data_IF_676056653021
#
_entry.id   IF_676056653021
#
_cell.length_a   1.000
_cell.length_b   1.000
_cell.length_c   1.000
_cell.angle_alpha   90.00
_cell.angle_beta   90.00
_cell.angle_gamma   90.00
#
_symmetry.space_group_name_H-M   'P 1'
#
loop_
_entity.id
_entity.type
_entity.pdbx_description
1 polymer ?
#
# COMPACT_ATOMS: atom_id res chain seq x y z
N UNK A 1 -29.01 42.53 41.24
CA UNK A 1 -27.87 41.42 40.26
C UNK A 1 -29.13 41.17 39.83
N UNK A 2 -29.15 40.94 38.21
CA UNK A 2 -30.86 40.22 38.13
C UNK A 2 -30.11 38.43 38.23
N UNK A 3 -31.11 37.78 39.11
CA UNK A 3 -30.87 36.48 39.22
C UNK A 3 -31.12 35.47 37.73
N UNK A 4 -31.70 36.09 36.95
CA UNK A 4 -31.94 35.27 35.58
C UNK A 4 -30.81 35.43 34.75
N UNK A 5 -29.79 36.59 35.11
CA UNK A 5 -28.54 36.85 34.20
C UNK A 5 -27.63 35.54 34.41
N UNK A 6 -27.43 35.30 36.22
CA UNK A 6 -26.65 34.75 36.98
C UNK A 6 -26.71 32.86 36.54
N UNK A 7 -28.14 32.79 36.14
CA UNK A 7 -28.60 31.74 35.98
C UNK A 7 -27.94 31.29 35.07
N UNK A 8 -28.14 32.31 33.36
CA UNK A 8 -27.59 31.67 32.15
C UNK A 8 -26.38 31.31 31.99
N UNK A 9 -25.28 32.76 33.05
CA UNK A 9 -24.00 32.67 32.86
C UNK A 9 -23.79 31.18 33.19
N UNK A 10 -23.95 30.89 34.53
CA UNK A 10 -24.01 29.60 35.22
C UNK A 10 -24.36 28.14 34.08
N UNK A 11 -25.35 28.22 33.23
CA UNK A 11 -25.34 27.40 32.31
C UNK A 11 -24.85 27.16 31.43
N UNK A 12 -24.21 28.34 30.79
CA UNK A 12 -23.33 28.29 29.92
C UNK A 12 -22.04 28.17 30.38
N UNK A 13 -21.39 28.59 31.27
CA UNK A 13 -20.23 27.80 31.69
C UNK A 13 -19.92 26.58 32.43
N UNK A 14 -21.40 26.14 32.75
CA UNK A 14 -21.38 24.37 32.60
C UNK A 14 -21.16 23.87 31.30
N UNK A 15 -21.87 24.52 30.44
CA UNK A 15 -21.79 23.97 28.78
C UNK A 15 -20.68 24.18 28.40
N UNK A 16 -19.88 24.61 28.61
CA UNK A 16 -18.45 25.22 28.08
C UNK A 16 -17.10 24.10 28.83
N UNK A 17 -17.88 23.58 30.25
CA UNK A 17 -17.06 22.85 31.27
C UNK A 17 -16.66 21.66 30.74
N UNK A 18 -17.86 21.13 29.35
CA UNK A 18 -17.64 19.51 28.79
C UNK A 18 -16.75 19.43 28.32
N UNK A 19 -16.27 20.64 27.72
CA UNK A 19 -15.41 20.15 26.65
C UNK A 19 -13.93 20.32 27.10
N UNK A 20 -13.76 19.44 28.01
CA UNK A 20 -12.19 18.88 28.19
C UNK A 20 -12.05 17.38 28.33
N UNK A 21 -11.41 16.86 26.74
CA UNK A 21 -11.00 15.44 27.09
C UNK A 21 -9.63 15.27 28.18
N UNK A 22 -10.36 14.56 29.58
CA UNK A 22 -9.04 14.55 30.08
C UNK A 22 -8.60 13.36 30.02
N UNK A 23 -7.57 12.95 29.06
CA UNK A 23 -6.68 11.66 28.83
C UNK A 23 -6.45 10.98 30.22
N UNK A 24 -7.29 10.34 30.43
CA UNK A 24 -6.92 9.67 32.31
C UNK A 24 -5.58 8.91 31.81
N UNK A 25 -4.76 8.55 32.37
CA UNK A 25 -3.07 7.97 32.38
C UNK A 25 -3.64 6.76 32.92
N UNK A 26 -4.13 5.51 32.77
CA UNK A 26 -4.58 4.70 34.31
C UNK A 26 -5.37 3.26 33.14
N UNK A 27 -4.08 2.68 32.53
CA UNK A 27 -4.18 1.05 32.70
C UNK A 27 -4.92 -0.01 32.02
N UNK A 28 -4.38 -0.91 31.72
CA UNK A 28 -4.79 -2.26 31.00
C UNK A 28 -5.60 -2.75 30.30
N UNK A 29 -5.59 -2.94 29.05
CA UNK A 29 -5.64 -4.16 28.22
C UNK A 29 -7.04 -3.51 27.11
N UNK A 30 -6.99 -2.41 26.79
CA UNK A 30 -7.89 -1.89 25.19
C UNK A 30 -6.90 -2.43 24.20
N UNK A 31 -7.79 -3.65 23.97
CA UNK A 31 -7.22 -3.94 22.30
C UNK A 31 -7.84 -3.23 21.45
N UNK A 32 -6.98 -1.59 20.64
CA UNK A 32 -7.31 -1.06 20.10
C UNK A 32 -7.55 -1.89 18.88
N UNK A 33 -8.61 -1.96 18.38
CA UNK A 33 -9.05 -2.35 17.14
C UNK A 33 -8.87 -1.24 15.98
N UNK A 34 -7.26 -1.11 15.75
CA UNK A 34 -6.99 -0.44 14.70
C UNK A 34 -8.20 -0.77 13.26
N UNK A 35 -8.06 0.31 13.00
CA UNK A 35 -9.07 0.12 11.31
C UNK A 35 -8.12 -0.24 10.59
N UNK A 36 -8.97 -1.45 10.17
CA UNK A 36 -7.44 -1.84 8.64
C UNK A 36 -7.21 -1.03 7.43
N UNK A 37 -8.17 0.20 7.48
CA UNK A 37 -7.85 1.19 6.62
C UNK A 37 -6.73 2.85 7.31
N UNK A 38 -6.95 2.24 8.59
CA UNK A 38 -5.97 3.84 9.10
C UNK A 38 -4.47 3.13 9.21
N UNK A 39 -4.15 1.99 9.01
CA UNK A 39 -2.77 1.47 8.20
C UNK A 39 -1.85 1.59 7.81
N UNK A 40 -0.80 2.48 8.17
CA UNK A 40 0.66 2.93 7.29
C UNK A 40 0.66 1.48 5.70
N UNK A 41 1.04 2.04 4.97
CA UNK A 41 1.19 1.00 3.86
C UNK A 41 2.64 -0.03 4.02
N UNK A 42 3.45 0.88 4.79
CA UNK A 42 4.38 -0.29 5.53
C UNK A 42 4.20 -1.49 6.26
N UNK A 43 3.18 -0.99 7.45
CA UNK A 43 2.51 -1.90 8.37
C UNK A 43 1.85 -3.10 8.01
N UNK A 44 1.36 -2.70 6.70
CA UNK A 44 0.15 -3.29 5.57
C UNK A 44 1.01 -4.38 5.44
N UNK A 45 1.95 -4.28 4.39
CA UNK A 45 2.96 -5.31 3.73
C UNK A 45 3.65 -5.99 4.63
N UNK A 46 4.27 -5.99 5.54
CA UNK A 46 5.03 -6.54 6.65
C UNK A 46 3.73 -7.22 7.97
N UNK A 47 2.47 -7.00 7.94
CA UNK A 47 2.06 -8.04 8.06
C UNK A 47 1.63 -8.99 7.14
N UNK A 48 1.02 -8.62 6.06
CA UNK A 48 0.73 -9.16 4.42
C UNK A 48 1.69 -10.51 4.45
N UNK A 49 3.05 -10.15 4.75
CA UNK A 49 4.36 -10.72 4.28
C UNK A 49 4.57 -11.90 5.27
N UNK A 50 4.19 -11.39 6.65
CA UNK A 50 4.73 -11.89 7.60
C UNK A 50 4.38 -13.48 7.83
N UNK A 51 5.89 -14.19 8.04
CA UNK A 51 6.07 -16.03 7.53
C UNK A 51 6.11 -16.41 6.56
N UNK A 52 6.56 -15.56 5.57
CA UNK A 52 6.62 -15.59 4.50
C UNK A 52 8.09 -16.75 4.03
N UNK A 53 8.15 -17.74 2.98
CA UNK A 53 8.89 -18.60 2.73
C UNK A 53 10.14 -18.31 2.29
N UNK A 54 10.21 -17.08 1.79
CA UNK A 54 11.00 -16.19 1.18
C UNK A 54 12.22 -15.22 2.32
N UNK A 55 13.36 -15.08 2.22
CA UNK A 55 13.94 -14.16 2.58
C UNK A 55 13.83 -12.75 2.19
N UNK A 56 13.05 -11.57 3.00
CA UNK A 56 12.80 -10.79 2.33
C UNK A 56 13.24 -9.37 2.73
N UNK A 57 14.13 -8.60 2.25
CA UNK A 57 14.53 -7.46 2.46
C UNK A 57 13.03 -6.35 2.68
N UNK A 58 13.22 -5.16 3.78
CA UNK A 58 12.23 -4.28 3.93
C UNK A 58 11.09 -4.82 4.06
N UNK A 59 10.77 -6.54 3.82
CA UNK A 59 9.13 -6.79 4.63
C UNK A 59 8.96 -7.27 2.56
N UNK A 60 9.28 -6.43 1.99
CA UNK A 60 8.62 -6.94 0.25
C UNK A 60 9.75 -7.12 -0.87
N UNK A 61 10.60 -7.27 -0.64
CA UNK A 61 12.14 -7.30 -1.17
C UNK A 61 12.56 -8.65 -1.35
N UNK A 62 12.22 -10.05 -2.21
CA UNK A 62 13.04 -11.30 -1.83
C UNK A 62 14.22 -10.85 -2.51
N UNK A 63 15.43 -11.67 -1.42
CA UNK A 63 17.08 -11.34 -1.11
C UNK A 63 17.16 -12.52 -2.50
N UNK A 64 17.16 -11.88 -4.01
CA UNK A 64 18.07 -12.73 -4.99
C UNK A 64 19.29 -12.39 -4.70
N UNK A 65 20.24 -13.87 -4.71
CA UNK A 65 21.55 -13.93 -5.27
C UNK A 65 21.70 -13.65 -7.00
N UNK A 66 20.65 -13.36 -7.58
CA UNK A 66 20.70 -13.47 -9.19
C UNK A 66 20.40 -12.22 -9.93
N UNK A 67 20.39 -12.28 -11.21
CA UNK A 67 20.37 -10.53 -11.60
C UNK A 67 19.17 -9.95 -11.18
N UNK A 68 18.89 -9.10 -10.73
CA UNK A 68 18.39 -7.80 -10.47
C UNK A 68 18.73 -6.51 -10.34
N UNK A 69 17.78 -5.40 -10.12
CA UNK A 69 18.23 -3.97 -9.68
C UNK A 69 19.24 -3.57 -9.24
N UNK A 70 19.52 -3.92 -8.66
CA UNK A 70 20.62 -3.78 -7.34
C UNK A 70 21.92 -4.86 -7.61
N UNK A 71 22.09 -5.56 -8.40
CA UNK A 71 23.35 -6.06 -8.96
C UNK A 71 22.91 -5.99 -10.33
N UNK A 72 23.14 -5.04 -11.20
CA UNK A 72 23.17 -4.73 -12.83
C UNK A 72 24.14 -4.37 -13.17
N UNK A 73 25.03 -5.50 -14.01
CA UNK A 73 26.13 -5.31 -14.84
C UNK A 73 25.72 -4.48 -16.33
N UNK A 74 26.64 -3.39 -16.48
CA UNK A 74 25.71 -2.78 -17.40
C UNK A 74 24.60 -2.52 -18.50
N UNK A 75 23.57 -2.40 -17.41
CA UNK A 75 22.15 -2.12 -17.52
C UNK A 75 21.48 -3.21 -17.90
N UNK A 76 22.33 -4.84 -18.35
CA UNK A 76 21.11 -5.99 -18.57
C UNK A 76 20.44 -6.51 -17.40
N UNK A 77 20.03 -6.22 -16.73
CA UNK A 77 19.07 -5.70 -15.59
C UNK A 77 17.41 -5.22 -15.67
N UNK A 78 17.63 -4.56 -17.13
CA UNK A 78 16.61 -3.38 -17.29
C UNK A 78 15.82 -3.61 -18.69
N UNK A 79 14.56 -3.72 -18.53
CA UNK A 79 13.63 -3.95 -19.95
C UNK A 79 14.10 -3.26 -20.88
N UNK A 80 14.15 -3.34 -21.96
CA UNK A 80 14.55 -2.49 -23.12
C UNK A 80 13.20 -1.86 -23.33
N UNK A 81 14.00 -0.46 -24.05
CA UNK A 81 13.36 0.30 -24.62
C UNK A 81 13.10 -0.13 -26.40
N UNK A 82 12.06 -0.13 -27.05
CA UNK A 82 11.85 -0.24 -28.50
C UNK A 82 12.28 0.88 -29.12
N UNK A 83 12.21 1.03 -30.32
CA UNK A 83 12.27 2.02 -31.25
C UNK A 83 11.96 3.14 -31.17
N UNK A 84 10.31 3.38 -31.32
CA UNK A 84 9.45 3.71 -30.71
C UNK A 84 9.87 4.37 -29.65
N UNK A 85 10.71 4.32 -28.78
CA UNK A 85 10.83 5.19 -27.42
C UNK A 85 9.61 4.46 -26.73
N UNK A 86 9.43 3.10 -26.23
CA UNK A 86 8.73 2.51 -25.67
C UNK A 86 9.28 2.04 -24.81
N UNK A 87 9.04 1.12 -23.68
CA UNK A 87 9.16 0.05 -22.99
C UNK A 87 7.97 -0.66 -22.29
N UNK A 88 7.97 -1.83 -23.31
CA UNK A 88 7.24 -2.84 -23.19
C UNK A 88 7.69 -3.63 -22.48
N UNK A 89 6.29 -4.06 -21.21
CA UNK A 89 7.05 -4.97 -20.35
C UNK A 89 5.65 -6.08 -20.13
N UNK A 90 5.73 -7.08 -20.57
CA UNK A 90 4.86 -8.06 -20.69
C UNK A 90 4.40 -8.34 -19.26
N UNK A 91 3.49 -9.27 -18.98
CA UNK A 91 2.66 -9.98 -17.91
C UNK A 91 1.55 -10.78 -17.88
N UNK A 92 1.76 -11.79 -17.10
CA UNK A 92 0.78 -12.27 -16.83
C UNK A 92 -0.02 -12.09 -15.13
N UNK A 93 -1.68 -12.72 -15.60
CA UNK A 93 -1.90 -12.34 -13.88
C UNK A 93 -2.53 -13.95 -13.98
N UNK A 94 -1.80 -14.23 -12.89
CA UNK A 94 -2.97 -15.88 -12.39
C UNK A 94 -4.62 -15.78 -12.26
N UNK A 95 -5.06 -17.17 -12.81
CA UNK A 95 -6.29 -16.92 -13.07
C UNK A 95 -7.27 -17.35 -11.53
N UNK A 96 -6.29 -17.37 -10.68
CA UNK A 96 -6.93 -17.62 -8.97
C UNK A 96 -7.11 -16.05 -8.73
N UNK A 97 -7.30 -14.94 -9.41
CA UNK A 97 -7.47 -13.70 -8.69
C UNK A 97 -9.19 -12.95 -9.23
N UNK A 98 -9.67 -12.65 -8.52
CA UNK A 98 -11.06 -12.11 -8.96
C UNK A 98 -10.97 -11.58 -10.11
N UNK A 99 -11.81 -11.03 -10.68
CA UNK A 99 -12.38 -10.00 -11.71
C UNK A 99 -11.75 -9.02 -11.59
N UNK A 100 -12.40 -8.21 -9.84
CA UNK A 100 -12.17 -7.01 -9.30
C UNK A 100 -10.63 -6.98 -9.06
N UNK A 101 -9.81 -7.92 -8.47
CA UNK A 101 -8.38 -7.94 -8.44
C UNK A 101 -7.58 -7.55 -9.47
N UNK A 102 -7.91 -8.29 -10.73
CA UNK A 102 -7.69 -8.40 -11.60
C UNK A 102 -7.77 -7.14 -12.59
N UNK A 103 -9.02 -6.49 -12.47
CA UNK A 103 -9.00 -5.03 -13.45
C UNK A 103 -8.38 -4.03 -12.01
N UNK A 104 -7.92 -4.36 -10.90
CA UNK A 104 -7.45 -3.12 -10.42
C UNK A 104 -5.73 -3.47 -10.61
N UNK A 105 -5.06 -4.43 -10.20
CA UNK A 105 -4.41 -4.34 -10.99
C UNK A 105 -3.94 -3.94 -12.66
N UNK A 106 -4.48 -4.36 -13.13
CA UNK A 106 -4.67 -3.57 -14.64
C UNK A 106 -4.40 -2.27 -14.49
N UNK A 107 -5.61 -1.64 -14.04
CA UNK A 107 -5.80 -0.33 -13.41
C UNK A 107 -4.19 0.38 -12.97
N UNK A 108 -3.82 -0.07 -11.98
CA UNK A 108 -2.34 0.25 -11.44
C UNK A 108 -1.17 0.29 -12.20
N UNK A 109 -1.04 -0.50 -13.38
CA UNK A 109 -0.07 -0.67 -14.42
C UNK A 109 -0.59 0.74 -15.16
N UNK A 110 -1.67 0.95 -15.55
CA UNK A 110 -2.36 1.99 -16.80
C UNK A 110 -1.43 3.43 -16.13
N UNK A 111 -1.81 3.71 -14.92
CA UNK A 111 -1.32 4.77 -14.31
C UNK A 111 0.43 5.22 -14.80
N UNK A 112 1.02 4.23 -15.41
CA UNK A 112 2.56 4.37 -15.76
C UNK A 112 2.32 5.38 -17.26
N UNK A 113 1.15 4.96 -17.93
CA UNK A 113 1.39 5.75 -19.12
C UNK A 113 1.10 7.11 -19.39
N UNK A 114 0.89 7.59 -18.01
CA UNK A 114 0.71 9.26 -18.29
C UNK A 114 1.88 10.31 -18.24
N UNK A 115 2.66 9.62 -17.61
CA UNK A 115 4.22 9.81 -17.37
C UNK A 115 5.18 9.41 -17.95
N UNK A 116 5.49 8.51 -18.12
CA UNK A 116 5.90 7.82 -18.28
C UNK A 116 6.14 7.06 -19.90
N UNK A 117 7.47 6.59 -20.53
CA UNK A 117 7.62 5.41 -21.63
C UNK A 117 7.20 4.17 -21.63
N UNK A 118 7.12 3.32 -20.16
CA UNK A 118 6.80 2.37 -19.71
C UNK A 118 4.79 1.78 -20.33
N UNK A 119 5.31 0.53 -20.58
CA UNK A 119 3.84 -0.30 -20.96
C UNK A 119 3.69 -1.30 -20.65
N UNK A 120 2.76 -1.73 -19.76
CA UNK A 120 2.74 -2.94 -19.00
C UNK A 120 1.78 -3.48 -20.34
N UNK A 121 1.88 -4.45 -21.14
CA UNK A 121 1.15 -5.42 -22.24
C UNK A 121 0.78 -6.63 -21.68
N UNK A 122 -0.45 -7.38 -22.30
CA UNK A 122 -0.71 -8.67 -22.09
C UNK A 122 0.59 -9.76 -22.95
N UNK A 123 0.75 -10.59 -22.04
CA UNK A 123 2.32 -11.29 -22.36
C UNK A 123 0.78 -12.29 -23.40
N UNK A 124 2.15 -12.51 -25.13
CA UNK A 124 1.78 -13.26 -25.84
C UNK A 124 2.92 -14.61 -25.90
N UNK A 125 4.01 -13.83 -26.63
CA UNK A 125 5.57 -15.08 -26.24
C UNK A 125 6.74 -14.78 -25.86
N UNK A 126 6.91 -13.74 -25.14
CA UNK A 126 7.93 -13.46 -24.59
C UNK A 126 8.57 -13.75 -23.85
N UNK A 127 9.96 -13.87 -23.57
CA UNK A 127 10.32 -15.06 -23.03
C UNK A 127 10.89 -14.23 -21.68
N UNK A 128 11.25 -13.04 -21.43
CA UNK A 128 10.83 -12.26 -20.11
C UNK A 128 9.85 -11.64 -19.63
N UNK A 129 9.11 -11.93 -19.07
CA UNK A 129 7.99 -11.35 -18.84
C UNK A 129 8.07 -11.24 -16.64
N UNK A 130 6.39 -10.40 -16.42
CA UNK A 130 6.35 -10.28 -15.27
C UNK A 130 4.62 -11.80 -14.71
N UNK A 131 5.13 -12.53 -14.10
CA UNK A 131 4.05 -13.44 -13.57
C UNK A 131 3.85 -13.05 -12.52
N UNK A 132 2.28 -12.18 -12.09
CA UNK A 132 1.54 -12.05 -11.14
C UNK A 132 0.59 -13.38 -10.53
N UNK A 133 1.29 -13.66 -9.64
CA UNK A 133 0.37 -14.90 -8.99
C UNK A 133 0.13 -14.85 -7.34
N UNK A 134 -0.54 -15.19 -6.32
CA UNK A 134 -0.57 -15.41 -5.37
C UNK A 134 -0.29 -16.65 -4.63
N UNK A 135 0.78 -16.08 -3.66
CA UNK A 135 1.82 -17.21 -3.31
C UNK A 135 1.83 -16.66 -1.68
N UNK A 136 3.05 -16.87 -0.81
CA UNK A 136 3.10 -16.81 0.21
C UNK A 136 3.28 -15.47 0.55
N UNK A 137 1.97 -14.78 0.72
CA UNK A 137 2.10 -12.77 0.96
C UNK A 137 0.67 -12.31 0.30
#
# INVERSE_FOLDING_TARGET
MDHRLVSTILALLLSLSQAHELVDLGSEDEIQIEDPDDLDITTRILQSNNGSSEMLMEGDLVISNTRNAMNCWNKQCLWRKSSNGLVEVPYTVSHTFSYYAKKRIENAMKTFNTETCIRFVPRSSQIDFISIENRDG
#
